data_IF_626070473906
#
_entry.id   IF_626070473906
#
_cell.length_a   1.000
_cell.length_b   1.000
_cell.length_c   1.000
_cell.angle_alpha   90.00
_cell.angle_beta   90.00
_cell.angle_gamma   90.00
#
_symmetry.space_group_name_H-M   'P 1'
#
loop_
_entity.id
_entity.type
_entity.pdbx_description
1 polymer ?
#
# COMPACT_ATOMS: atom_id res chain seq x y z
N UNK A 1 28.66 -7.31 7.58
CA UNK A 1 29.27 -6.11 8.48
C UNK A 1 27.72 -5.64 9.08
N UNK A 2 27.74 -5.76 10.60
CA UNK A 2 27.10 -5.14 11.53
C UNK A 2 26.19 -3.78 10.18
N UNK A 3 24.59 -3.98 10.58
CA UNK A 3 23.82 -2.51 10.04
C UNK A 3 23.03 -2.62 11.80
N UNK A 4 23.39 -1.68 12.18
CA UNK A 4 22.37 -1.08 13.63
C UNK A 4 21.26 -0.43 13.16
N UNK A 5 20.76 -1.00 13.28
CA UNK A 5 19.03 -0.57 13.22
C UNK A 5 18.49 0.22 13.57
N UNK A 6 18.62 0.93 13.98
CA UNK A 6 18.26 2.35 15.25
C UNK A 6 16.58 2.75 14.46
N UNK A 7 15.78 2.57 15.40
CA UNK A 7 14.34 2.39 15.01
C UNK A 7 13.60 3.39 16.03
N UNK A 8 13.21 4.86 15.47
CA UNK A 8 12.52 5.80 15.97
C UNK A 8 11.43 6.15 14.91
N UNK A 9 10.58 6.05 15.10
CA UNK A 9 8.77 5.91 14.15
C UNK A 9 8.98 6.04 13.32
N UNK A 10 8.61 4.79 12.34
CA UNK A 10 8.81 4.46 11.05
C UNK A 10 9.23 5.37 9.93
N UNK A 11 10.62 5.60 10.07
CA UNK A 11 11.52 5.95 8.87
C UNK A 11 12.53 5.45 8.68
N UNK A 12 12.83 3.90 8.03
CA UNK A 12 14.43 3.65 7.90
C UNK A 12 14.97 4.06 7.16
N UNK A 13 16.34 4.22 7.41
CA UNK A 13 17.78 4.86 6.80
C UNK A 13 18.77 3.47 6.26
N UNK A 14 18.73 3.65 4.81
CA UNK A 14 20.21 2.17 4.67
C UNK A 14 21.19 2.99 4.25
N UNK A 15 22.14 1.97 4.51
CA UNK A 15 23.31 2.90 3.63
C UNK A 15 23.65 1.75 2.72
N UNK A 16 24.08 1.73 1.60
CA UNK A 16 24.74 1.13 0.32
C UNK A 16 26.28 1.93 0.20
N UNK A 17 26.71 1.40 0.49
CA UNK A 17 28.65 1.18 0.60
C UNK A 17 29.59 0.99 -1.09
N UNK A 18 28.65 1.35 -2.11
CA UNK A 18 29.34 1.63 -3.31
C UNK A 18 29.16 2.89 -3.69
N UNK A 19 30.18 3.51 -4.19
CA UNK A 19 30.63 4.37 -4.72
C UNK A 19 29.90 5.94 -5.25
N UNK A 20 29.11 6.52 -4.56
CA UNK A 20 28.42 7.32 -4.68
C UNK A 20 27.08 7.39 -3.21
N UNK A 21 27.17 8.19 -2.15
CA UNK A 21 26.93 8.51 -1.04
C UNK A 21 25.42 8.83 -1.47
N UNK A 22 24.16 7.83 -2.31
CA UNK A 22 23.12 8.42 -2.41
C UNK A 22 22.09 7.62 -1.29
N UNK A 23 22.06 8.33 -0.37
CA UNK A 23 20.99 7.90 0.94
C UNK A 23 19.85 7.92 0.52
N UNK A 24 19.16 6.97 0.73
CA UNK A 24 17.99 6.19 0.02
C UNK A 24 16.98 6.26 1.01
N UNK A 25 15.85 6.55 1.70
CA UNK A 25 14.89 7.67 2.68
C UNK A 25 13.66 6.22 2.03
N UNK A 26 13.47 5.17 3.12
CA UNK A 26 12.25 4.70 3.39
C UNK A 26 11.14 5.00 4.06
N UNK A 27 9.92 5.09 3.60
CA UNK A 27 8.68 5.95 3.77
C UNK A 27 7.85 5.00 3.40
N UNK A 28 7.13 4.65 4.88
CA UNK A 28 6.03 3.62 4.76
C UNK A 28 5.01 3.97 4.67
N UNK A 29 3.96 3.05 4.05
CA UNK A 29 2.42 3.91 3.77
C UNK A 29 1.83 3.81 4.32
N UNK A 30 1.15 4.83 4.16
CA UNK A 30 -0.36 5.03 5.18
C UNK A 30 -1.45 4.42 4.03
N UNK A 31 -2.74 3.83 4.95
CA UNK A 31 -3.48 3.04 4.23
C UNK A 31 -4.20 3.27 4.78
N UNK A 32 -5.64 3.80 3.78
CA UNK A 32 -6.74 3.61 4.37
C UNK A 32 -7.97 3.06 3.13
N UNK A 33 -8.86 2.31 4.24
CA UNK A 33 -9.77 1.55 3.42
C UNK A 33 -11.51 2.94 3.09
N UNK A 34 -11.74 2.81 1.96
CA UNK A 34 -12.62 4.48 2.12
C UNK A 34 -13.72 3.74 1.29
N UNK A 35 -15.07 3.63 1.62
CA UNK A 35 -16.46 3.24 1.47
C UNK A 35 -17.14 4.55 1.55
N UNK A 36 -18.02 5.20 0.16
CA UNK A 36 -19.32 5.78 0.26
C UNK A 36 -20.48 5.75 0.67
N UNK A 37 -20.52 4.25 0.75
CA UNK A 37 -22.13 3.66 1.11
C UNK A 37 -22.09 2.08 0.80
N UNK A 38 -22.96 1.29 1.37
CA UNK A 38 -23.02 -0.13 1.54
C UNK A 38 -22.97 -1.04 0.16
N UNK A 39 -23.52 0.36 -1.11
CA UNK A 39 -23.62 -0.25 -2.30
C UNK A 39 -22.29 0.16 -3.13
N UNK A 40 -21.93 1.12 -2.33
CA UNK A 40 -20.28 1.77 -3.18
C UNK A 40 -19.46 0.65 -3.46
N UNK A 41 -18.69 1.14 -4.31
CA UNK A 41 -17.41 0.09 -4.43
C UNK A 41 -16.18 0.21 -2.98
N UNK A 42 -15.56 -0.37 -2.53
CA UNK A 42 -14.33 -0.06 -1.65
C UNK A 42 -12.71 0.50 -1.75
N UNK A 43 -12.66 1.29 -2.23
CA UNK A 43 -11.31 1.77 -2.67
C UNK A 43 -10.20 1.38 -1.06
N UNK A 44 -9.48 0.90 -1.33
CA UNK A 44 -7.94 0.80 -0.70
C UNK A 44 -7.11 2.12 -0.97
N UNK A 45 -6.70 2.76 -0.22
CA UNK A 45 -6.20 4.02 -0.86
C UNK A 45 -4.85 3.83 0.01
N UNK A 46 -3.45 3.93 -0.61
CA UNK A 46 -2.02 3.48 -0.16
C UNK A 46 -1.77 4.73 -0.83
N UNK A 47 -0.77 5.42 0.55
CA UNK A 47 -0.12 7.02 0.22
C UNK A 47 0.46 7.07 1.02
N UNK A 48 1.87 8.23 0.56
CA UNK A 48 2.84 8.30 1.30
C UNK A 48 4.19 7.37 1.48
N UNK A 49 4.37 6.92 0.61
CA UNK A 49 5.75 5.71 0.47
C UNK A 49 6.49 6.26 -0.16
N UNK A 50 7.85 5.71 -0.31
CA UNK A 50 9.07 5.93 -1.02
C UNK A 50 9.75 4.44 -0.68
N UNK A 51 10.34 3.61 -1.64
CA UNK A 51 10.51 3.91 -3.15
C UNK A 51 8.90 3.77 -3.47
N UNK A 52 8.85 3.70 -4.80
CA UNK A 52 7.77 3.69 -6.02
C UNK A 52 6.66 2.59 -5.99
N UNK A 53 7.87 1.35 -5.60
CA UNK A 53 7.40 -0.31 -5.99
C UNK A 53 6.43 -0.62 -4.57
N UNK A 54 5.23 -1.29 -4.52
CA UNK A 54 4.18 -1.50 -3.79
C UNK A 54 3.41 -2.58 -4.53
N UNK A 55 3.19 -3.68 -3.58
CA UNK A 55 2.16 -4.88 -3.84
C UNK A 55 0.89 -4.36 -3.62
N UNK A 56 -0.16 -4.48 -3.98
CA UNK A 56 -1.37 -3.97 -3.23
C UNK A 56 -2.22 -5.64 -3.19
N UNK A 57 -3.15 -6.32 -2.58
CA UNK A 57 -3.76 -7.40 -3.14
C UNK A 57 -5.18 -7.60 -2.14
N UNK A 58 -6.08 -7.68 -2.85
CA UNK A 58 -7.23 -8.21 -2.26
C UNK A 58 -7.49 -9.17 -1.93
N UNK A 59 -7.75 -9.67 -0.16
CA UNK A 59 -7.59 -11.03 -0.02
C UNK A 59 -9.53 -11.02 0.16
N UNK A 60 -10.33 -12.19 0.01
CA UNK A 60 -11.32 -12.42 0.39
C UNK A 60 -11.32 -13.81 1.24
N UNK A 61 -11.86 -13.57 2.69
CA UNK A 61 -11.84 -14.50 3.89
C UNK A 61 -9.94 -15.34 3.67
N UNK A 62 -9.21 -14.54 3.73
CA UNK A 62 -7.75 -14.97 3.97
C UNK A 62 -7.16 -15.33 2.67
N UNK A 63 -8.19 -15.58 1.40
CA UNK A 63 -7.32 -16.10 0.01
C UNK A 63 -7.39 -14.78 -1.04
N UNK A 64 -6.41 -15.04 -1.56
CA UNK A 64 -6.15 -13.75 -2.63
C UNK A 64 -7.36 -13.98 -3.94
N UNK A 65 -7.57 -12.50 -4.21
CA UNK A 65 -8.73 -12.60 -4.38
C UNK A 65 -8.90 -11.15 -5.82
N UNK A 66 -8.74 -11.61 -6.65
CA UNK A 66 -8.47 -10.50 -8.03
C UNK A 66 -9.78 -10.05 -8.97
N UNK A 67 -10.99 -10.78 -8.71
CA UNK A 67 -11.81 -10.48 -9.78
C UNK A 67 -12.63 -9.20 -9.19
N UNK A 68 -13.31 -8.90 -9.92
CA UNK A 68 -14.08 -7.02 -9.61
C UNK A 68 -13.13 -6.61 -9.08
N UNK A 69 -11.77 -6.67 -9.13
CA UNK A 69 -10.51 -5.02 -8.58
C UNK A 69 -10.10 -4.82 -10.11
N UNK A 70 -10.19 -3.45 -9.51
CA UNK A 70 -9.32 -2.43 -10.53
C UNK A 70 -8.25 -1.74 -9.80
N UNK A 71 -7.07 -1.99 -10.21
CA UNK A 71 -5.68 -1.19 -9.91
C UNK A 71 -5.38 0.01 -10.51
N UNK A 72 -5.79 1.21 -10.14
CA UNK A 72 -5.18 2.60 -9.40
C UNK A 72 -4.07 2.64 -10.70
N UNK A 73 -3.44 4.00 -10.77
CA UNK A 73 -2.50 4.07 -11.47
C UNK A 73 -1.80 4.41 -10.61
N UNK A 74 -0.23 4.11 -10.60
CA UNK A 74 0.88 5.03 -9.34
C UNK A 74 1.08 6.40 -9.79
N UNK A 75 0.70 6.79 -8.87
CA UNK A 75 0.84 8.55 -9.14
C UNK A 75 1.78 8.95 -7.94
N UNK A 76 2.28 9.87 -8.46
CA UNK A 76 3.79 10.73 -7.61
C UNK A 76 2.80 12.15 -6.49
N UNK A 77 3.07 12.40 -5.40
CA UNK A 77 2.77 13.33 -4.44
C UNK A 77 3.67 14.57 -4.71
N UNK A 78 3.33 15.54 -4.68
CA UNK A 78 3.93 16.88 -4.29
C UNK A 78 5.00 16.95 -3.55
N UNK A 79 4.94 16.59 -2.53
CA UNK A 79 6.17 15.84 -1.48
C UNK A 79 7.71 14.85 -1.86
N UNK A 80 7.06 14.94 -3.07
CA UNK A 80 7.71 13.06 -3.70
C UNK A 80 7.72 11.98 -3.12
N UNK A 81 6.69 11.56 -2.77
CA UNK A 81 6.41 10.84 -1.86
C UNK A 81 5.27 9.84 -3.02
N UNK A 82 4.95 8.63 -2.94
CA UNK A 82 3.82 7.74 -4.27
C UNK A 82 2.35 7.57 -3.48
N UNK A 83 1.55 7.62 -4.29
CA UNK A 83 0.62 6.85 -4.10
C UNK A 83 -0.53 5.97 -5.15
N UNK A 84 -1.32 4.81 -4.66
CA UNK A 84 -1.64 4.22 -5.45
C UNK A 84 -3.65 3.66 -4.71
N UNK A 85 -4.19 3.45 -5.70
CA UNK A 85 -5.65 3.12 -5.36
C UNK A 85 -5.79 2.18 -5.86
N UNK A 86 -6.48 0.72 -5.08
CA UNK A 86 -7.02 0.13 -5.55
C UNK A 86 -8.63 -0.54 -4.78
N UNK A 87 -9.62 -0.91 -6.17
CA UNK A 87 -10.97 -0.72 -5.63
C UNK A 87 -11.58 -2.15 -6.33
N UNK A 88 -12.46 -2.21 -4.94
CA UNK A 88 -12.74 -3.81 -5.41
C UNK A 88 -14.38 -3.43 -5.44
N UNK A 89 -14.86 -4.10 -6.22
CA UNK A 89 -16.46 -4.25 -6.58
C UNK A 89 -17.06 -5.01 -6.18
N UNK A 90 -17.77 -5.05 -4.91
CA UNK A 90 -18.43 -6.08 -4.53
C UNK A 90 -20.07 -5.66 -4.25
N UNK A 91 -20.75 -6.52 -5.03
CA UNK A 91 -22.23 -6.72 -4.47
C UNK A 91 -22.91 -6.74 -3.14
N UNK A 92 -24.01 -5.48 -2.69
CA UNK A 92 -23.91 -5.46 -1.19
C UNK A 92 -23.93 -6.89 -0.63
N UNK A 93 -24.86 -7.76 -1.03
CA UNK A 93 -25.44 -9.06 -0.50
C UNK A 93 -24.06 -9.68 0.10
N UNK A 94 -22.44 -9.44 -0.77
CA UNK A 94 -21.35 -9.97 -0.88
C UNK A 94 -20.70 -9.89 0.11
N UNK A 95 -20.78 -8.62 0.51
CA UNK A 95 -19.62 -7.76 1.62
C UNK A 95 -20.40 -8.24 2.70
N UNK A 96 -21.82 -8.47 2.80
CA UNK A 96 -21.79 -9.02 4.20
C UNK A 96 -21.67 -9.88 4.49
N UNK A 97 -21.41 -10.95 3.57
CA UNK A 97 -21.08 -12.54 3.51
C UNK A 97 -19.75 -13.01 4.07
N UNK A 98 -18.37 -12.03 3.42
CA UNK A 98 -17.66 -11.99 3.22
C UNK A 98 -16.29 -11.36 3.86
N UNK A 99 -15.36 -11.65 4.15
CA UNK A 99 -14.51 -10.45 4.89
C UNK A 99 -13.44 -10.17 3.86
N UNK A 100 -13.66 -8.94 4.00
CA UNK A 100 -12.49 -8.34 3.04
C UNK A 100 -10.92 -7.75 3.25
N UNK A 101 -10.09 -7.75 2.75
CA UNK A 101 -8.89 -6.95 3.54
C UNK A 101 -8.12 -6.83 2.29
N UNK A 102 -7.71 -5.43 2.34
CA UNK A 102 -6.39 -4.56 1.81
C UNK A 102 -4.90 -5.09 1.80
N UNK A 103 -4.21 -5.82 1.34
CA UNK A 103 -2.52 -5.93 2.40
C UNK A 103 -2.03 -5.56 1.17
N UNK A 104 -1.01 -4.53 1.99
CA UNK A 104 0.19 -3.89 1.08
C UNK A 104 1.61 -4.44 1.67
N UNK A 105 2.31 -4.61 0.56
CA UNK A 105 3.58 -5.02 0.74
C UNK A 105 4.02 -4.07 0.31
N UNK A 106 5.68 -3.29 1.15
CA UNK A 106 5.99 -2.40 0.97
C UNK A 106 7.41 -3.01 1.43
N UNK A 107 8.68 -2.36 0.35
CA UNK A 107 10.39 -2.68 1.05
C UNK A 107 10.62 -2.30 1.93
#
# INVERSE_FOLDING_TARGET
>A
MFVLTLCIHSKYLIFSSHSSQSFVFFLAPEVSVLQRNSSSPVVCHVTGFYPAAVTITWLRNEEEHDEDVDFGELLPNEDGTFQKTVTLHVPPDEGKKNLYFCVVEHE
#
